data_IF_295554329416
#
_entry.id   IF_295554329416
#
_cell.length_a   1.000
_cell.length_b   1.000
_cell.length_c   1.000
_cell.angle_alpha   90.00
_cell.angle_beta   90.00
_cell.angle_gamma   90.00
#
_symmetry.space_group_name_H-M   'P 1'
#
loop_
_entity.id
_entity.type
_entity.pdbx_description
1 polymer ?
#
# COMPACT_ATOMS: atom_id res chain seq x y z
N UNK A 1 39.97 -3.37 -3.04
CA UNK A 1 39.87 -2.99 -1.57
C UNK A 1 39.30 -4.02 -1.11
N UNK A 2 39.31 -4.82 -0.12
CA UNK A 2 38.64 -5.26 0.92
C UNK A 2 37.40 -4.65 1.77
N UNK A 3 36.93 -4.47 1.59
CA UNK A 3 35.56 -4.04 2.74
C UNK A 3 35.03 -4.92 3.50
N UNK A 4 34.92 -4.85 5.03
CA UNK A 4 34.22 -5.67 5.75
C UNK A 4 32.66 -5.40 5.80
N UNK A 5 31.64 -6.04 6.20
CA UNK A 5 30.21 -5.53 5.40
C UNK A 5 29.80 -6.48 7.20
N UNK A 6 29.01 -5.55 7.89
CA UNK A 6 28.23 -6.30 8.83
C UNK A 6 26.67 -5.55 9.24
N UNK A 7 25.31 -6.44 9.03
CA UNK A 7 24.43 -6.18 9.15
C UNK A 7 24.10 -6.23 11.17
N UNK A 8 23.88 -5.73 11.51
CA UNK A 8 23.53 -5.64 13.09
C UNK A 8 22.00 -4.83 13.51
N UNK A 9 21.18 -5.69 14.25
CA UNK A 9 20.32 -5.16 14.76
C UNK A 9 20.11 -4.84 16.21
N UNK A 10 20.08 -3.59 16.42
CA UNK A 10 20.24 -2.95 17.82
C UNK A 10 19.40 -3.58 18.83
N UNK A 11 19.69 -3.30 20.08
CA UNK A 11 18.54 -3.93 21.31
C UNK A 11 17.35 -2.80 21.53
N UNK A 12 17.12 -2.15 20.17
CA UNK A 12 15.88 -1.25 19.98
C UNK A 12 15.30 -1.27 18.52
N UNK A 13 15.80 -2.38 18.21
CA UNK A 13 15.00 -3.28 17.08
C UNK A 13 15.42 -2.35 15.57
N UNK A 14 16.35 -1.82 15.92
CA UNK A 14 16.52 -0.89 14.38
C UNK A 14 17.75 -1.88 13.86
N UNK A 15 17.64 -2.13 12.51
CA UNK A 15 18.77 -2.80 11.40
C UNK A 15 19.59 -1.86 10.73
N UNK A 16 20.95 -2.11 11.14
CA UNK A 16 22.27 -1.04 10.89
C UNK A 16 23.23 -1.97 9.70
N UNK A 17 22.90 -1.39 8.79
CA UNK A 17 24.25 -2.09 7.76
C UNK A 17 25.38 -0.89 8.31
N UNK A 18 26.69 -1.58 8.23
CA UNK A 18 27.70 -1.39 9.03
C UNK A 18 29.02 -1.58 8.25
N UNK A 19 29.27 -0.70 7.22
CA UNK A 19 30.63 -0.75 6.77
C UNK A 19 31.93 -0.81 7.43
N UNK A 20 32.96 -1.56 7.52
CA UNK A 20 34.32 -0.98 7.72
C UNK A 20 35.10 -1.29 6.70
N UNK A 21 36.08 0.26 6.90
CA UNK A 21 37.19 0.44 5.82
C UNK A 21 38.73 0.09 6.44
N UNK A 22 39.54 -0.76 5.67
CA UNK A 22 40.57 -1.56 6.02
C UNK A 22 41.44 -0.42 7.13
N UNK A 23 41.43 0.92 6.47
CA UNK A 23 42.41 2.16 6.97
C UNK A 23 41.56 2.67 8.41
N UNK A 24 40.41 2.14 9.11
CA UNK A 24 39.43 2.43 9.92
C UNK A 24 39.21 0.99 11.09
N UNK A 25 39.26 1.68 12.40
CA UNK A 25 39.38 0.71 13.11
C UNK A 25 37.85 0.62 13.57
N UNK A 26 37.01 1.89 13.50
CA UNK A 26 35.54 1.52 13.66
C UNK A 26 34.82 1.44 12.52
N UNK A 27 33.22 0.36 12.95
CA UNK A 27 32.44 0.41 11.84
C UNK A 27 31.73 1.41 12.06
N UNK A 28 31.69 2.28 10.64
CA UNK A 28 30.38 3.03 10.35
C UNK A 28 29.29 2.76 9.91
N UNK A 29 28.34 3.41 10.25
CA UNK A 29 26.46 3.51 10.00
C UNK A 29 26.50 4.08 8.26
N UNK A 30 26.57 3.19 7.81
CA UNK A 30 25.68 3.15 6.29
C UNK A 30 24.51 3.42 5.74
N UNK A 31 23.57 2.91 6.74
CA UNK A 31 22.17 2.67 7.02
C UNK A 31 21.36 2.37 7.59
N UNK A 32 20.23 2.29 8.04
CA UNK A 32 19.25 2.39 8.82
C UNK A 32 17.91 1.81 8.68
N UNK A 33 17.20 0.93 9.15
CA UNK A 33 16.04 0.39 9.20
C UNK A 33 15.46 0.51 10.31
N UNK A 34 13.52 0.84 10.42
CA UNK A 34 12.90 1.98 9.71
C UNK A 34 14.10 2.95 9.84
N UNK A 35 13.82 3.65 8.55
CA UNK A 35 14.56 5.31 8.08
C UNK A 35 13.68 6.49 8.75
N UNK A 36 12.65 6.12 8.74
CA UNK A 36 11.51 6.89 9.44
C UNK A 36 10.30 6.26 9.67
N UNK A 37 9.07 7.53 10.40
CA UNK A 37 7.84 6.86 10.21
C UNK A 37 7.21 6.49 9.89
N UNK A 38 7.17 6.20 8.47
CA UNK A 38 6.33 5.44 7.28
C UNK A 38 6.81 4.31 7.35
N UNK A 39 8.42 3.89 7.32
CA UNK A 39 8.64 2.42 7.65
C UNK A 39 8.20 1.70 8.55
N UNK A 40 7.64 2.37 9.53
CA UNK A 40 7.21 1.57 10.73
C UNK A 40 5.64 0.96 10.30
N UNK A 41 5.98 -0.37 10.43
CA UNK A 41 4.48 -1.01 10.05
C UNK A 41 3.13 -0.73 10.82
N UNK A 42 2.49 -0.22 10.22
CA UNK A 42 0.98 0.02 10.19
C UNK A 42 0.81 1.33 10.98
N UNK A 43 1.53 2.12 11.51
CA UNK A 43 1.53 3.43 11.96
C UNK A 43 -0.05 4.03 11.49
N UNK A 44 -0.44 3.94 9.89
CA UNK A 44 -1.66 5.05 9.39
C UNK A 44 -2.58 4.26 9.39
N UNK A 45 -3.10 2.86 10.20
CA UNK A 45 -3.94 1.68 9.59
C UNK A 45 -4.20 1.56 8.44
N UNK A 46 -5.83 0.92 8.00
CA UNK A 46 -5.60 0.47 6.66
C UNK A 46 -6.16 1.70 5.75
N UNK A 47 -6.25 1.56 4.95
CA UNK A 47 -6.32 2.36 3.53
C UNK A 47 -5.49 3.72 3.50
N UNK A 48 -4.90 4.24 4.79
CA UNK A 48 -4.06 5.49 4.89
C UNK A 48 -2.86 4.78 4.21
N UNK A 49 -1.95 5.77 3.67
CA UNK A 49 -1.08 6.32 2.59
C UNK A 49 0.08 6.85 3.57
N UNK A 50 1.56 6.77 3.40
CA UNK A 50 2.40 7.77 3.87
C UNK A 50 2.97 8.20 2.83
N UNK A 51 3.36 9.82 2.54
CA UNK A 51 4.08 10.39 1.48
C UNK A 51 5.27 11.25 2.62
N UNK A 52 6.93 11.02 2.49
CA UNK A 52 7.71 11.82 3.43
C UNK A 52 7.34 13.11 2.52
N UNK A 53 7.15 12.96 1.39
CA UNK A 53 7.37 14.62 1.21
C UNK A 53 6.58 15.82 1.02
N UNK A 54 5.29 14.98 1.81
CA UNK A 54 4.14 15.66 1.51
C UNK A 54 3.89 16.61 3.10
N UNK A 55 2.59 17.54 3.46
CA UNK A 55 2.26 18.07 4.39
C UNK A 55 0.87 17.95 4.56
N UNK A 56 0.03 17.27 4.90
CA UNK A 56 0.32 16.04 6.22
C UNK A 56 1.01 14.90 4.94
N UNK A 57 1.66 14.41 6.51
CA UNK A 57 2.65 13.39 5.63
C UNK A 57 1.68 11.71 5.87
N UNK A 58 0.21 12.00 6.20
CA UNK A 58 -0.57 10.77 5.99
C UNK A 58 -1.78 11.22 5.72
N UNK A 59 -2.08 10.55 4.66
CA UNK A 59 -3.74 10.78 4.50
C UNK A 59 -4.10 9.65 3.81
N UNK A 60 -5.88 9.99 3.74
CA UNK A 60 -6.44 8.48 2.91
C UNK A 60 -6.22 8.48 1.74
N UNK A 61 -6.31 7.02 1.36
CA UNK A 61 -6.29 7.01 -0.21
C UNK A 61 -7.44 7.90 -0.78
N UNK A 62 -7.53 7.84 -1.90
CA UNK A 62 -8.06 8.73 -2.76
C UNK A 62 -9.38 7.84 -2.46
N UNK A 63 -10.89 8.00 -2.25
CA UNK A 63 -12.18 7.50 -2.31
C UNK A 63 -12.15 7.26 -0.98
N UNK A 64 -11.86 7.14 0.13
CA UNK A 64 -11.46 7.10 1.00
C UNK A 64 -11.76 7.85 2.52
N UNK A 65 -12.02 8.08 3.74
CA UNK A 65 -12.36 8.97 4.55
C UNK A 65 -11.68 8.35 5.75
N UNK A 66 -11.01 9.60 6.75
CA UNK A 66 -10.30 8.72 8.20
C UNK A 66 -11.88 8.03 9.03
N UNK A 67 -12.18 6.84 9.60
CA UNK A 67 -12.40 6.50 10.07
C UNK A 67 -13.13 7.13 11.32
N UNK A 68 -11.95 7.88 11.86
CA UNK A 68 -12.64 9.19 12.87
C UNK A 68 -11.94 10.20 12.86
N UNK A 69 -11.82 11.46 12.24
CA UNK A 69 -11.66 12.87 12.48
C UNK A 69 -11.10 13.56 13.50
N UNK A 70 -11.66 12.97 14.48
CA UNK A 70 -11.09 13.21 15.79
C UNK A 70 -9.91 12.69 15.94
N UNK A 71 -9.66 11.37 16.13
CA UNK A 71 -8.34 10.76 16.04
C UNK A 71 -7.15 11.22 15.27
N UNK A 72 -7.58 11.19 13.90
CA UNK A 72 -7.06 11.62 12.86
C UNK A 72 -6.27 13.22 12.40
N UNK A 73 -7.25 14.16 13.15
CA UNK A 73 -6.61 15.36 13.21
C UNK A 73 -6.00 15.48 14.77
N UNK A 74 -5.80 14.79 15.55
CA UNK A 74 -4.47 14.29 16.70
C UNK A 74 -3.58 13.80 16.19
N UNK A 75 -3.17 13.27 15.31
CA UNK A 75 -2.15 12.28 14.77
C UNK A 75 -2.09 11.26 14.88
N UNK A 76 -3.22 10.75 15.54
CA UNK A 76 -3.25 8.80 15.55
C UNK A 76 -4.02 8.86 13.90
N UNK A 77 -3.45 7.83 13.83
CA UNK A 77 -4.07 7.26 12.32
C UNK A 77 -4.06 5.68 12.28
N UNK A 78 -4.28 5.13 13.99
CA UNK A 78 -4.54 3.99 13.92
C UNK A 78 -5.49 3.08 13.21
N UNK A 79 -6.82 3.79 13.37
CA UNK A 79 -7.86 3.22 12.73
C UNK A 79 -8.01 3.12 11.46
N UNK A 80 -7.21 4.07 11.01
CA UNK A 80 -6.96 4.51 9.01
C UNK A 80 -8.17 4.99 8.61
N UNK A 81 -8.83 4.78 7.49
CA UNK A 81 -9.61 4.86 6.60
C UNK A 81 -10.66 4.16 6.03
N UNK A 82 -11.88 4.23 5.57
CA UNK A 82 -13.00 3.74 5.30
C UNK A 82 -14.02 4.49 3.77
N UNK A 83 -13.71 3.54 2.98
CA UNK A 83 -14.58 3.90 1.49
C UNK A 83 -15.62 4.76 1.88
N UNK A 84 -15.90 5.87 0.93
CA UNK A 84 -16.94 7.07 1.19
C UNK A 84 -18.43 6.58 0.41
N UNK A 85 -17.75 5.51 -0.92
CA UNK A 85 -18.79 4.84 -1.86
C UNK A 85 -18.56 3.41 -1.15
N UNK A 86 -19.37 2.50 -1.09
CA UNK A 86 -19.52 1.15 -1.16
C UNK A 86 -19.73 0.79 -2.87
N UNK A 87 -18.18 -0.41 -2.70
CA UNK A 87 -18.54 -1.17 -4.32
C UNK A 87 -19.49 -1.60 -4.23
N UNK A 88 -20.08 -1.89 -5.80
CA UNK A 88 -20.91 -2.37 -5.96
C UNK A 88 -21.84 -3.42 -5.72
N UNK A 89 -21.02 -4.51 -5.32
CA UNK A 89 -21.13 -5.44 -4.62
C UNK A 89 -21.78 -5.74 -3.21
N UNK A 90 -21.55 -4.70 -2.17
CA UNK A 90 -21.66 -4.32 -1.17
C UNK A 90 -23.12 -3.61 -1.01
N UNK A 91 -24.10 -3.14 -2.31
CA UNK A 91 -24.79 -2.79 -2.45
C UNK A 91 -25.89 -3.64 -2.20
N UNK A 92 -27.33 -3.93 -2.03
CA UNK A 92 -28.33 -4.78 -1.63
C UNK A 92 -28.53 -4.84 -3.22
N UNK A 93 -28.83 -5.76 -3.35
CA UNK A 93 -29.53 -5.98 -5.28
C UNK A 93 -30.95 -5.62 -5.35
N UNK A 94 -31.28 -5.06 -4.11
CA UNK A 94 -32.88 -4.87 -4.49
C UNK A 94 -33.03 -3.42 -5.25
N UNK A 95 -32.14 -2.54 -6.00
CA UNK A 95 -32.33 -1.47 -6.32
C UNK A 95 -31.04 -1.21 -7.43
N UNK A 96 -30.62 -2.51 -7.96
CA UNK A 96 -29.94 -2.53 -9.21
C UNK A 96 -31.24 -2.30 -10.18
N UNK A 97 -31.11 -1.28 -10.57
CA UNK A 97 -31.67 -0.84 -12.14
C UNK A 97 -31.28 -0.96 -13.60
N UNK A 98 -31.52 -2.17 -13.99
CA UNK A 98 -31.06 -3.16 -14.78
C UNK A 98 -30.41 -2.61 -16.10
N UNK A 99 -30.73 -1.31 -16.03
CA UNK A 99 -30.25 -0.56 -17.00
C UNK A 99 -28.80 0.31 -16.45
N UNK A 100 -27.58 -0.27 -16.70
CA UNK A 100 -26.60 0.27 -17.33
C UNK A 100 -25.69 1.02 -16.00
N UNK A 101 -25.74 0.41 -14.51
CA UNK A 101 -25.23 0.84 -13.69
C UNK A 101 -23.22 0.88 -13.66
N UNK A 102 -22.76 1.52 -13.66
CA UNK A 102 -21.35 1.62 -14.06
C UNK A 102 -20.80 0.93 -12.64
N UNK A 103 -19.74 -0.17 -13.42
CA UNK A 103 -19.09 -1.21 -12.98
C UNK A 103 -18.17 -0.36 -12.09
N UNK A 104 -17.66 -1.27 -10.99
CA UNK A 104 -16.52 -0.80 -9.88
C UNK A 104 -15.49 -0.71 -11.48
N UNK A 105 -14.59 0.39 -11.13
CA UNK A 105 -13.01 0.20 -11.86
C UNK A 105 -11.67 0.52 -10.65
N UNK A 106 -11.01 1.25 -11.73
CA UNK A 106 -9.57 1.33 -10.71
C UNK A 106 -9.11 2.53 -10.80
N UNK A 107 -8.43 3.15 -9.73
CA UNK A 107 -7.06 4.23 -9.00
C UNK A 107 -6.21 3.13 -9.20
N UNK A 108 -4.93 3.99 -10.70
CA UNK A 108 -4.08 3.62 -9.97
C UNK A 108 -2.91 4.48 -9.11
N UNK A 109 -2.58 4.03 -8.52
CA UNK A 109 -1.44 4.76 -7.82
C UNK A 109 0.26 4.34 -7.84
N UNK A 110 0.65 5.64 -8.26
CA UNK A 110 2.09 4.84 -8.64
C UNK A 110 3.07 5.20 -7.50
N UNK A 111 4.37 4.41 -7.64
CA UNK A 111 5.20 4.32 -6.68
C UNK A 111 4.80 4.03 -5.89
N UNK A 112 3.95 2.97 -5.57
CA UNK A 112 3.80 1.97 -4.44
C UNK A 112 4.82 1.27 -3.71
N UNK A 113 5.30 1.19 -2.45
CA UNK A 113 5.74 0.16 -2.04
C UNK A 113 4.72 -1.29 -1.38
N UNK A 114 4.48 -2.08 -2.42
CA UNK A 114 3.35 -3.13 -2.31
C UNK A 114 3.30 -3.87 -1.16
N UNK A 115 1.83 -3.60 -0.69
CA UNK A 115 2.08 -3.98 0.59
C UNK A 115 2.04 -5.38 0.87
N UNK A 116 2.15 -6.20 2.05
CA UNK A 116 1.48 -7.10 2.55
C UNK A 116 0.56 -8.37 2.33
N UNK A 117 0.30 -9.41 2.31
CA UNK A 117 -0.53 -10.02 2.18
C UNK A 117 -1.43 -10.24 1.23
N UNK A 118 -1.25 -10.03 -0.12
CA UNK A 118 -1.09 -10.15 -1.33
C UNK A 118 -1.88 -12.13 -1.64
N UNK A 119 -2.67 -11.65 -2.50
CA UNK A 119 -2.96 -13.50 -3.47
C UNK A 119 -1.72 -13.63 -4.78
N UNK A 120 -1.45 -14.45 -5.06
CA UNK A 120 -0.58 -14.67 -5.98
C UNK A 120 -1.40 -15.30 -6.93
N UNK A 121 -2.12 -14.58 -8.46
CA UNK A 121 -3.21 -15.22 -9.01
C UNK A 121 -2.51 -15.56 -10.52
N UNK A 122 -2.13 -16.70 -10.55
CA UNK A 122 -1.26 -17.56 -12.10
C UNK A 122 -2.05 -17.17 -12.92
N UNK A 123 -3.32 -17.62 -12.75
CA UNK A 123 -3.89 -17.76 -14.61
C UNK A 123 -4.02 -15.78 -15.14
N UNK A 124 -3.60 -14.94 -14.44
CA UNK A 124 -3.30 -13.87 -14.80
C UNK A 124 -2.20 -13.28 -15.01
N UNK A 125 -2.08 -13.87 -16.77
CA UNK A 125 -0.62 -13.43 -17.16
C UNK A 125 -0.41 -11.71 -17.91
N UNK A 126 -1.26 -11.36 -17.61
CA UNK A 126 -1.20 -9.62 -17.91
C UNK A 126 -1.78 -8.77 -16.91
N UNK A 127 -1.78 -7.51 -16.99
CA UNK A 127 -2.19 -6.18 -16.13
C UNK A 127 -3.87 -6.59 -16.09
N UNK A 128 -4.31 -6.38 -17.72
CA UNK A 128 -5.81 -6.69 -17.97
C UNK A 128 -6.34 -7.46 -17.57
N UNK A 129 -5.41 -8.58 -17.42
CA UNK A 129 -6.41 -10.26 -16.83
C UNK A 129 -6.22 -10.13 -15.02
N UNK A 130 -5.46 -9.61 -14.98
CA UNK A 130 -5.24 -9.64 -13.04
C UNK A 130 -6.77 -8.23 -12.70
N UNK A 131 -6.28 -7.07 -13.45
CA UNK A 131 -8.29 -6.34 -13.15
C UNK A 131 -9.01 -6.92 -13.42
N UNK A 132 -9.16 -7.70 -14.25
CA UNK A 132 -10.37 -8.43 -14.87
C UNK A 132 -11.00 -9.57 -13.45
N UNK A 133 -9.83 -10.68 -13.24
CA UNK A 133 -9.75 -11.27 -12.31
C UNK A 133 -10.25 -10.43 -11.06
N UNK A 134 -10.06 -10.03 -10.64
CA UNK A 134 -10.23 -8.57 -9.46
C UNK A 134 -11.12 -8.10 -9.33
N UNK A 135 -12.06 -7.79 -10.37
CA UNK A 135 -13.16 -6.99 -10.65
C UNK A 135 -14.20 -8.36 -10.55
N UNK A 136 -13.83 -9.87 -11.07
CA UNK A 136 -15.02 -10.86 -11.13
C UNK A 136 -14.79 -11.07 -9.47
N UNK A 137 -14.05 -10.55 -8.76
CA UNK A 137 -14.10 -11.28 -7.32
C UNK A 137 -14.68 -9.83 -6.25
N UNK A 138 -15.41 -9.95 -5.11
CA UNK A 138 -16.14 -9.43 -4.81
C UNK A 138 -15.18 -8.66 -3.26
N UNK A 139 -15.01 -9.65 -2.90
CA UNK A 139 -13.37 -9.45 -2.29
C UNK A 139 -12.18 -8.44 -1.97
N UNK A 140 -12.29 -8.70 -3.32
CA UNK A 140 -10.78 -7.68 -4.06
C UNK A 140 -11.19 -6.39 -3.81
N UNK A 141 -10.31 -5.87 -3.00
CA UNK A 141 -9.68 -4.13 -2.89
C UNK A 141 -8.95 -3.79 -3.97
N UNK A 142 -7.40 -4.40 -4.07
CA UNK A 142 -6.54 -4.15 -5.11
C UNK A 142 -5.95 -5.05 -5.57
N UNK A 143 -5.43 -4.62 -6.97
CA UNK A 143 -4.33 -5.62 -7.81
C UNK A 143 -3.17 -4.64 -8.00
N UNK A 144 -2.35 -5.40 -8.49
CA UNK A 144 -0.99 -4.70 -8.95
C UNK A 144 -0.57 -5.97 -9.68
N UNK A 145 0.38 -5.34 -11.13
CA UNK A 145 0.87 -6.39 -12.07
C UNK A 145 2.34 -5.86 -12.32
N UNK A 146 3.36 -6.70 -11.68
CA UNK A 146 4.72 -6.22 -11.61
C UNK A 146 5.17 -7.60 -12.60
N UNK A 147 5.99 -6.95 -13.70
CA UNK A 147 6.15 -7.91 -15.20
C UNK A 147 7.19 -9.54 -14.33
N UNK A 148 8.19 -9.13 -13.41
CA UNK A 148 9.46 -10.18 -12.89
C UNK A 148 8.33 -11.41 -11.77
N UNK A 149 7.29 -10.72 -11.40
CA UNK A 149 6.26 -11.47 -10.19
C UNK A 149 4.90 -11.99 -11.10
N UNK A 150 4.21 -11.40 -11.56
CA UNK A 150 2.69 -11.33 -11.81
C UNK A 150 1.69 -10.52 -11.25
N UNK A 151 0.50 -11.40 -11.21
CA UNK A 151 -0.89 -10.74 -10.86
C UNK A 151 -0.47 -11.12 -9.23
N UNK A 152 -0.60 -10.12 -8.66
CA UNK A 152 -1.18 -9.82 -7.16
C UNK A 152 -1.63 -8.82 -7.01
N UNK A 153 -2.64 -9.49 -5.80
CA UNK A 153 -4.37 -9.37 -5.62
C UNK A 153 -4.38 -9.32 -4.37
N UNK A 154 -5.20 -7.66 -3.53
CA UNK A 154 -5.52 -7.93 -2.05
C UNK A 154 -7.07 -8.09 -1.61
N UNK A 155 -7.54 -8.87 -1.16
CA UNK A 155 -8.63 -9.28 -0.75
C UNK A 155 -9.38 -8.74 0.14
N UNK A 156 -8.21 -8.53 1.20
CA UNK A 156 -8.68 -7.69 2.63
C UNK A 156 -8.18 -5.64 2.66
N UNK A 157 -8.07 -5.26 3.85
CA UNK A 157 -7.72 -4.17 3.97
C UNK A 157 -6.37 -3.92 3.87
N UNK A 158 -6.16 -2.88 2.98
CA UNK A 158 -4.68 -2.60 2.58
C UNK A 158 -4.22 -2.04 3.70
N UNK A 159 -2.62 -2.51 4.44
CA UNK A 159 -1.98 -1.68 5.49
C UNK A 159 -0.64 -1.81 5.14
N UNK A 160 0.39 -0.76 5.61
CA UNK A 160 1.74 -0.66 5.44
C UNK A 160 1.94 0.25 4.00
N UNK A 161 1.21 1.38 3.80
CA UNK A 161 1.08 2.05 2.17
C UNK A 161 2.16 3.11 2.99
N UNK A 162 2.70 3.13 1.35
CA UNK A 162 3.92 4.39 1.30
C UNK A 162 4.59 4.15 0.01
N UNK A 163 4.41 5.69 -0.52
CA UNK A 163 4.96 5.85 -1.88
C UNK A 163 6.39 6.36 -1.45
N UNK A 164 7.28 5.57 -2.51
CA UNK A 164 8.82 5.88 -2.78
C UNK A 164 9.11 5.53 -4.19
N UNK A 165 9.84 6.44 -4.41
CA UNK A 165 11.05 6.26 -5.87
C UNK A 165 11.11 5.10 -5.95
N UNK A 166 10.92 4.38 -7.20
CA UNK A 166 11.38 3.08 -7.76
C UNK A 166 10.32 1.83 -7.43
N UNK A 167 9.07 2.02 -6.58
CA UNK A 167 8.26 1.00 -6.39
C UNK A 167 7.03 0.69 -7.66
N UNK A 168 6.41 0.02 -7.44
CA UNK A 168 5.08 -0.78 -9.07
C UNK A 168 3.89 0.25 -8.57
N UNK A 169 2.86 0.26 -9.40
CA UNK A 169 1.95 0.70 -9.41
C UNK A 169 0.97 -0.37 -8.72
N UNK A 170 -0.02 0.13 -8.11
CA UNK A 170 -1.18 -0.47 -7.63
C UNK A 170 -2.19 -0.03 -8.11
N UNK A 171 -3.48 -0.61 -8.33
CA UNK A 171 -4.22 -0.51 -8.76
C UNK A 171 -5.49 -0.71 -7.63
N UNK A 172 -6.15 0.60 -7.41
CA UNK A 172 -7.02 0.69 -6.24
C UNK A 172 -8.50 0.10 -6.78
N UNK A 173 -9.03 -0.54 -6.18
CA UNK A 173 -10.54 -0.57 -6.45
C UNK A 173 -11.34 0.46 -5.95
N UNK A 174 -12.18 1.26 -6.41
CA UNK A 174 -12.88 1.84 -6.35
C UNK A 174 -14.80 1.91 -6.96
N UNK A 175 -15.37 2.22 -6.06
CA UNK A 175 -16.74 2.40 -6.84
C UNK A 175 -16.64 3.36 -7.89
N UNK A 176 -17.60 3.59 -9.24
CA UNK A 176 -17.65 4.29 -10.62
C UNK A 176 -17.76 5.99 -10.03
N UNK A 177 -18.61 6.05 -9.29
CA UNK A 177 -18.75 7.56 -8.57
C UNK A 177 -17.93 8.05 -8.35
N UNK A 178 -16.34 7.59 -7.62
CA UNK A 178 -15.07 7.84 -7.15
C UNK A 178 -14.53 8.62 -8.23
N UNK A 179 -14.42 7.73 -9.52
CA UNK A 179 -13.28 7.76 -10.63
C UNK A 179 -13.48 9.15 -11.34
N UNK A 180 -14.33 9.87 -11.36
CA UNK A 180 -14.63 11.00 -12.24
C UNK A 180 -15.66 11.05 -13.21
#
# INVERSE_FOLDING_TARGET
MLKRLRLFISSKGVLKFMPKEKAKDYWETGWEEPRNGCDVYGVRGPFGICRISESPICECLDGFAPESYVEWSRGNWSEGCVRRTKLLCEKNFSNLDTNGGKNNGFRNIERMKLTDFYEYVEPAKSEDRCHRWCLNSCSCQASAYVNSIGCLVWSERLIDMECSSDEAALFLRLAHSELG
#
